data_IF_502356225297
#
_entry.id   IF_502356225297
#
_cell.length_a   1.000
_cell.length_b   1.000
_cell.length_c   1.000
_cell.angle_alpha   90.00
_cell.angle_beta   90.00
_cell.angle_gamma   90.00
#
_symmetry.space_group_name_H-M   'P 1'
#
loop_
_entity.id
_entity.type
_entity.pdbx_description
1 polymer ?
#
# COMPACT_ATOMS: atom_id res chain seq x y z
N UNK A 1 12.12 2.97 0.32
CA UNK A 1 11.31 2.68 -0.39
C UNK A 1 11.77 1.68 -1.10
N UNK A 2 10.71 0.78 -2.01
CA UNK A 2 10.81 -0.44 -2.67
C UNK A 2 11.44 0.18 -4.24
N UNK A 3 11.63 -0.44 -5.25
CA UNK A 3 11.86 -0.59 -6.46
C UNK A 3 10.76 -1.80 -6.55
N UNK A 4 9.84 -1.06 -7.59
CA UNK A 4 8.73 -2.62 -7.91
C UNK A 4 9.71 -3.56 -8.63
N UNK A 5 9.73 -4.68 -8.59
CA UNK A 5 10.52 -5.50 -9.24
C UNK A 5 9.73 -7.21 -9.73
N UNK A 6 8.08 -6.60 -9.42
CA UNK A 6 7.40 -7.38 -10.51
C UNK A 6 6.28 -7.16 -10.72
N UNK A 7 5.82 -7.72 -12.19
CA UNK A 7 4.88 -6.88 -12.52
C UNK A 7 2.85 -7.22 -11.33
N UNK A 8 3.43 -7.91 -10.36
CA UNK A 8 2.11 -7.82 -9.51
C UNK A 8 2.00 -6.81 -8.43
N UNK A 9 1.24 -5.29 -8.51
CA UNK A 9 1.47 -4.43 -8.36
C UNK A 9 0.28 -3.52 -8.49
N UNK A 10 -0.28 -2.52 -7.55
CA UNK A 10 -0.96 -1.22 -8.17
C UNK A 10 -0.24 0.07 -7.87
N UNK A 11 0.76 0.24 -8.19
CA UNK A 11 1.61 1.42 -7.85
C UNK A 11 1.11 2.31 -9.30
N UNK A 12 0.06 2.71 -9.64
CA UNK A 12 -0.65 3.67 -10.60
C UNK A 12 0.85 4.95 -10.73
N UNK A 13 0.92 5.53 -9.67
CA UNK A 13 1.56 6.76 -10.13
C UNK A 13 3.06 6.33 -10.00
N UNK A 14 3.69 5.33 -9.61
CA UNK A 14 4.61 4.75 -10.25
C UNK A 14 5.47 4.25 -11.48
N UNK A 15 4.71 3.73 -11.72
CA UNK A 15 4.40 3.10 -12.85
C UNK A 15 3.89 3.21 -14.13
N UNK A 16 2.59 3.85 -13.94
CA UNK A 16 1.51 4.22 -14.95
C UNK A 16 1.77 5.31 -15.78
N UNK A 17 1.14 5.37 -16.91
CA UNK A 17 1.38 6.15 -17.92
C UNK A 17 -0.05 7.27 -17.69
N UNK A 18 -0.01 7.63 -18.56
CA UNK A 18 -1.24 8.89 -18.79
C UNK A 18 -2.12 8.08 -19.74
N UNK A 19 -3.50 8.31 -19.24
CA UNK A 19 -4.97 7.80 -20.11
C UNK A 19 -6.47 8.20 -19.47
N UNK A 20 -7.14 7.75 -20.17
CA UNK A 20 -8.38 7.49 -19.47
C UNK A 20 -9.47 6.64 -19.39
N UNK A 21 -9.57 6.44 -17.96
CA UNK A 21 -10.41 4.99 -17.05
C UNK A 21 -11.24 5.56 -16.60
N UNK A 22 -12.82 5.06 -16.41
CA UNK A 22 -13.96 5.15 -15.79
C UNK A 22 -14.30 6.64 -15.81
N UNK A 23 -14.22 7.42 -16.92
CA UNK A 23 -14.73 8.99 -17.04
C UNK A 23 -13.75 9.89 -16.74
N UNK A 24 -12.51 9.73 -16.43
CA UNK A 24 -11.30 11.01 -16.03
C UNK A 24 -10.08 10.44 -16.48
N UNK A 25 -9.18 11.43 -17.13
CA UNK A 25 -8.20 11.62 -17.45
C UNK A 25 -7.20 11.61 -16.73
N UNK A 26 -6.24 10.40 -16.01
CA UNK A 26 -5.24 10.07 -15.05
C UNK A 26 -4.44 9.39 -15.21
N UNK A 27 -3.43 9.04 -14.55
CA UNK A 27 -2.47 8.01 -14.58
C UNK A 27 -3.16 6.44 -14.55
N UNK A 28 -2.58 5.39 -15.22
CA UNK A 28 -3.66 3.89 -15.33
C UNK A 28 -2.43 2.97 -15.57
N UNK A 29 -2.63 1.88 -14.84
CA UNK A 29 -1.96 0.70 -15.33
C UNK A 29 -2.42 -0.25 -16.42
N UNK A 30 -1.69 -0.49 -17.54
CA UNK A 30 -2.12 -1.04 -19.15
C UNK A 30 -0.89 -2.30 -19.36
N UNK A 31 -1.34 -3.36 -19.53
CA UNK A 31 -0.20 -4.03 -20.02
C UNK A 31 0.52 -4.47 -21.80
N UNK A 32 -0.53 -3.83 -22.18
CA UNK A 32 -0.50 -2.91 -23.77
C UNK A 32 -1.82 -2.15 -23.93
N UNK A 33 -1.27 -0.92 -25.51
CA UNK A 33 -2.10 -0.26 -25.93
C UNK A 33 -3.75 -0.69 -25.60
N UNK A 34 -4.18 0.00 -24.85
CA UNK A 34 -5.62 -0.16 -24.79
C UNK A 34 -5.89 -1.38 -24.41
N UNK A 35 -4.95 -1.75 -23.46
CA UNK A 35 -5.70 -3.61 -22.21
C UNK A 35 -4.85 -2.93 -20.74
N UNK A 36 -6.04 -2.84 -20.03
CA UNK A 36 -6.04 -3.16 -18.22
C UNK A 36 -4.91 -4.18 -18.31
N UNK A 37 -4.06 -3.94 -17.18
CA UNK A 37 -3.15 -4.64 -16.76
C UNK A 37 -3.92 -5.19 -15.25
N UNK A 38 -3.94 -6.74 -14.79
CA UNK A 38 -4.78 -7.20 -13.71
C UNK A 38 -3.76 -6.57 -12.38
N UNK A 39 -4.08 -5.69 -11.56
CA UNK A 39 -3.05 -5.28 -10.10
C UNK A 39 -3.29 -6.12 -9.26
N UNK A 40 -2.89 -6.33 -8.76
CA UNK A 40 -2.22 -6.68 -7.45
C UNK A 40 -2.08 -5.69 -6.17
N UNK A 41 -2.82 -6.12 -5.18
CA UNK A 41 -2.38 -5.85 -3.70
C UNK A 41 -2.78 -6.82 -2.75
N UNK A 42 -2.30 -7.20 -1.68
CA UNK A 42 -3.14 -7.99 -0.06
C UNK A 42 -4.55 -6.97 0.01
N UNK A 43 -4.36 -5.81 -0.16
CA UNK A 43 -5.42 -4.27 0.04
C UNK A 43 -6.34 -4.50 -0.56
N UNK A 44 -7.29 -5.40 -1.06
CA UNK A 44 -8.44 -5.38 -1.76
C UNK A 44 -8.80 -3.84 -1.64
N UNK A 45 -9.07 -2.73 -1.23
CA UNK A 45 -9.04 -1.08 -1.43
C UNK A 45 -8.04 -0.09 -1.95
N UNK A 46 -6.75 -0.96 -2.28
CA UNK A 46 -6.16 -0.39 -2.91
C UNK A 46 -5.16 -1.11 -4.06
N UNK A 47 -6.34 -2.17 -4.68
CA UNK A 47 -6.19 -3.03 -6.30
C UNK A 47 -7.15 -2.55 -6.90
N UNK A 48 -6.60 -1.22 -7.68
CA UNK A 48 -6.95 -0.57 -8.47
C UNK A 48 -6.36 0.21 -9.66
N UNK A 49 -6.26 -0.08 -11.15
CA UNK A 49 -5.79 -0.11 -11.94
C UNK A 49 -5.52 1.60 -12.36
N UNK A 50 -6.22 2.66 -11.84
CA UNK A 50 -5.63 3.82 -11.80
C UNK A 50 -5.85 4.80 -10.64
N UNK A 51 -6.16 6.75 -10.67
CA UNK A 51 -6.64 7.27 -9.50
C UNK A 51 -6.74 8.39 -9.69
N UNK A 52 -7.39 8.86 -8.47
CA UNK A 52 -8.20 10.04 -8.79
C UNK A 52 -6.93 11.16 -9.21
N UNK A 53 -7.28 12.30 -10.47
CA UNK A 53 -6.89 13.01 -10.97
C UNK A 53 -6.41 14.18 -11.01
N UNK A 54 -6.82 14.39 -9.21
CA UNK A 54 -6.21 15.79 -8.13
C UNK A 54 -4.77 14.99 -7.75
N UNK A 55 -4.62 13.21 -7.75
CA UNK A 55 -3.43 12.91 -7.42
C UNK A 55 -2.62 12.81 -8.70
N UNK A 56 -2.56 12.71 -9.49
CA UNK A 56 -1.82 12.89 -11.10
C UNK A 56 -1.29 14.65 -10.80
N UNK A 57 -2.17 15.45 -10.33
CA UNK A 57 -1.90 16.88 -10.96
C UNK A 57 -0.84 16.88 -9.71
N UNK A 58 -1.20 16.49 -8.90
CA UNK A 58 -0.55 16.65 -7.14
C UNK A 58 0.90 16.19 -7.46
N UNK A 59 0.95 14.95 -7.97
CA UNK A 59 2.25 14.62 -8.26
C UNK A 59 3.39 15.35 -9.25
N UNK A 60 2.46 15.73 -10.78
CA UNK A 60 3.13 16.08 -11.92
C UNK A 60 3.46 17.75 -11.41
N UNK A 61 2.91 18.51 -10.29
CA UNK A 61 3.17 19.70 -9.71
C UNK A 61 4.33 19.25 -9.00
N UNK A 62 4.82 18.06 -7.97
CA UNK A 62 5.82 18.01 -7.11
C UNK A 62 5.25 18.48 -5.72
N UNK A 63 3.71 18.55 -5.70
CA UNK A 63 3.62 18.76 -4.50
C UNK A 63 3.62 18.02 -3.47
N UNK A 64 3.12 16.58 -3.72
CA UNK A 64 3.08 15.58 -3.23
C UNK A 64 3.79 14.12 -3.88
N UNK A 65 4.48 13.63 -2.87
CA UNK A 65 5.18 12.83 -3.00
C UNK A 65 4.74 11.37 -3.01
N UNK A 66 4.79 9.98 -4.11
CA UNK A 66 4.15 8.93 -4.02
C UNK A 66 4.86 7.88 -3.62
N UNK A 67 4.36 6.78 -2.61
CA UNK A 67 5.90 5.55 -2.28
C UNK A 67 4.98 4.69 -2.74
N UNK A 68 5.95 3.69 -2.72
CA UNK A 68 5.37 2.44 -2.62
C UNK A 68 5.46 1.48 -1.69
N UNK A 69 4.52 0.68 -0.56
CA UNK A 69 4.98 -0.34 0.50
C UNK A 69 4.55 -1.16 -0.55
N UNK A 70 5.07 -2.71 -0.06
CA UNK A 70 4.64 -4.05 -1.04
C UNK A 70 4.10 -4.64 0.46
N UNK A 71 3.53 -5.54 -0.07
CA UNK A 71 2.46 -6.54 1.03
C UNK A 71 2.92 -7.07 2.62
N UNK A 72 4.04 -7.22 2.28
CA UNK A 72 4.94 -7.54 3.77
C UNK A 72 5.66 -6.42 4.49
N UNK A 73 5.90 -5.25 3.95
CA UNK A 73 5.75 -4.09 4.55
C UNK A 73 4.42 -3.25 5.13
N UNK A 74 3.44 -3.50 4.78
CA UNK A 74 2.15 -3.91 4.62
C UNK A 74 1.84 -4.56 6.35
N UNK A 75 1.87 -5.69 5.77
CA UNK A 75 1.86 -7.17 7.06
C UNK A 75 2.53 -6.65 8.12
N UNK A 76 4.24 -6.10 7.89
CA UNK A 76 4.88 -5.30 9.37
C UNK A 76 4.18 -4.38 9.96
N UNK A 77 3.58 -3.64 9.02
CA UNK A 77 3.49 -2.25 9.93
C UNK A 77 2.07 -2.58 10.53
N UNK A 78 1.13 -3.40 9.98
CA UNK A 78 -0.12 -4.37 10.54
C UNK A 78 0.45 -4.69 12.02
N UNK A 79 0.87 -5.70 12.15
CA UNK A 79 1.50 -6.24 12.80
C UNK A 79 2.26 -5.48 14.27
N UNK A 80 2.77 -4.47 13.68
CA UNK A 80 3.50 -3.53 15.01
C UNK A 80 2.42 -2.38 15.27
N UNK A 81 1.50 -2.16 14.44
CA UNK A 81 0.30 -0.46 15.18
C UNK A 81 -0.61 -1.90 16.13
N UNK A 82 -0.58 -3.30 15.50
CA UNK A 82 -1.21 -4.53 16.27
C UNK A 82 -0.76 -4.52 18.15
N UNK A 83 0.46 -4.74 17.85
CA UNK A 83 1.45 -5.37 18.99
C UNK A 83 1.73 -3.94 19.65
N UNK A 84 1.60 -2.88 19.51
CA UNK A 84 2.03 -1.93 20.31
C UNK A 84 1.27 -1.39 20.35
N UNK A 85 0.12 -1.01 19.68
CA UNK A 85 -0.80 0.16 19.93
C UNK A 85 -2.28 -0.39 20.42
N UNK A 86 -2.55 -1.24 20.40
CA UNK A 86 -3.65 -2.14 20.72
C UNK A 86 -5.16 -2.26 19.15
N UNK A 87 -4.25 -1.24 18.30
CA UNK A 87 -5.03 -0.75 17.25
C UNK A 87 -5.16 -1.98 16.20
N UNK A 88 -6.45 -2.40 15.48
CA UNK A 88 -6.08 -3.07 14.52
C UNK A 88 -6.18 -2.31 12.87
N UNK A 89 -5.61 -2.04 12.32
CA UNK A 89 -5.51 -1.04 11.04
C UNK A 89 -6.02 -1.75 9.98
N UNK A 90 -6.59 -1.45 9.05
CA UNK A 90 -7.25 -2.08 7.63
C UNK A 90 -5.65 -2.06 7.18
N UNK A 91 -6.09 -2.64 5.91
CA UNK A 91 -4.62 -3.40 5.43
C UNK A 91 -4.28 -1.74 4.31
N UNK A 92 -5.63 -1.14 3.76
CA UNK A 92 -5.13 -0.07 3.38
C UNK A 92 -4.37 1.19 4.40
N UNK A 93 -4.54 1.57 5.60
CA UNK A 93 -4.10 2.41 6.18
C UNK A 93 -2.78 1.62 6.61
N UNK A 94 -2.45 0.35 6.48
CA UNK A 94 -1.12 -0.57 7.42
C UNK A 94 -0.32 0.26 5.94
N UNK A 95 -0.71 0.53 5.00
CA UNK A 95 0.39 0.74 3.93
C UNK A 95 0.79 2.03 4.18
N UNK A 96 0.15 3.20 4.70
CA UNK A 96 0.34 4.06 5.10
C UNK A 96 1.12 4.37 6.21
N UNK A 97 0.88 3.52 7.33
CA UNK A 97 1.61 3.22 8.53
C UNK A 97 3.00 2.93 8.07
N UNK A 98 3.37 2.11 7.38
CA UNK A 98 4.95 1.72 6.45
C UNK A 98 5.46 2.57 6.35
N UNK A 99 4.89 3.43 5.70
CA UNK A 99 5.34 4.83 4.85
C UNK A 99 5.46 5.69 5.82
N UNK A 100 4.54 6.41 6.77
CA UNK A 100 4.88 6.77 7.81
C UNK A 100 6.17 6.72 8.93
N UNK A 101 6.25 5.38 9.53
CA UNK A 101 7.35 4.69 9.91
C UNK A 101 8.55 5.09 9.66
N UNK A 102 8.88 4.76 7.82
CA UNK A 102 9.87 5.23 7.25
C UNK A 102 10.41 6.66 6.96
N UNK A 103 9.14 7.30 7.12
CA UNK A 103 9.58 9.10 7.26
C UNK A 103 10.07 9.51 8.24
N UNK A 104 9.02 8.61 9.42
CA UNK A 104 9.65 9.20 10.30
C UNK A 104 11.24 8.87 11.17
N UNK A 105 11.60 7.69 10.55
CA UNK A 105 12.77 7.53 10.96
C UNK A 105 14.21 8.54 10.01
N UNK A 106 13.47 9.10 9.04
CA UNK A 106 14.21 10.19 8.17
C UNK A 106 14.58 11.47 8.69
N UNK A 107 13.52 12.05 9.65
CA UNK A 107 13.40 12.90 10.38
C UNK A 107 13.92 13.28 11.57
N UNK A 108 14.22 14.40 11.89
CA UNK A 108 15.11 14.64 13.05
C UNK A 108 13.97 14.33 14.50
N UNK A 109 14.19 13.80 15.60
CA UNK A 109 12.75 14.03 16.62
C UNK A 109 11.78 14.66 16.74
N UNK A 110 12.11 16.23 16.40
CA UNK A 110 11.54 16.88 16.79
C UNK A 110 10.09 17.40 15.94
N UNK A 111 10.06 16.46 14.86
CA UNK A 111 9.23 16.48 14.11
C UNK A 111 8.18 16.13 14.35
N UNK A 112 6.90 16.19 14.21
CA UNK A 112 5.27 15.63 14.08
C UNK A 112 5.27 14.92 12.45
N UNK A 113 4.66 13.85 12.77
CA UNK A 113 4.14 13.30 11.37
C UNK A 113 2.55 13.06 11.83
N UNK A 114 1.86 13.36 11.09
CA UNK A 114 0.13 12.77 10.84
C UNK A 114 0.47 11.16 10.05
N UNK A 115 -0.52 10.66 10.23
CA UNK A 115 -0.58 9.45 9.38
C UNK A 115 -2.59 9.19 9.80
N UNK A 116 -3.10 9.13 8.52
CA UNK A 116 -4.35 9.04 8.02
C UNK A 116 -4.88 7.10 8.49
N UNK A 117 -5.37 6.84 9.40
CA UNK A 117 -5.83 5.44 9.90
C UNK A 117 -7.27 5.67 8.94
N UNK A 118 -7.15 5.30 7.45
CA UNK A 118 -8.37 5.14 6.96
C UNK A 118 -9.45 4.29 7.07
N UNK A 119 -9.18 3.34 8.12
CA UNK A 119 -10.33 2.11 8.60
C UNK A 119 -9.43 1.44 9.79
N UNK A 120 -10.87 0.75 10.04
CA UNK A 120 -10.53 -0.30 11.08
C UNK A 120 -10.44 -1.62 9.84
N UNK A 121 -9.04 -2.35 10.71
CA UNK A 121 -8.86 -3.84 10.09
C UNK A 121 -9.75 -5.11 10.57
N UNK A 122 -10.64 -5.25 11.15
CA UNK A 122 -11.61 -6.42 11.36
C UNK A 122 -12.19 -6.89 10.38
N UNK A 123 -12.13 -6.27 8.93
CA UNK A 123 -12.60 -7.05 7.51
C UNK A 123 -11.03 -7.98 7.19
N UNK A 124 -10.10 -7.23 7.72
CA UNK A 124 -9.09 -8.28 6.68
C UNK A 124 -8.30 -9.21 8.07
N UNK A 125 -9.27 -9.32 9.00
CA UNK A 125 -8.34 -10.06 10.23
C UNK A 125 -8.39 -11.68 9.41
N UNK A 126 -9.50 -12.13 8.50
CA UNK A 126 -9.57 -13.32 8.19
C UNK A 126 -8.19 -13.71 6.98
N UNK A 127 -8.12 -12.35 5.77
CA UNK A 127 -6.94 -11.98 4.94
C UNK A 127 -5.74 -12.66 5.57
N UNK A 128 -5.42 -11.99 6.27
CA UNK A 128 -3.87 -11.67 7.45
C UNK A 128 -3.88 -13.32 7.62
N UNK A 129 -4.74 -14.25 8.68
CA UNK A 129 -4.71 -14.96 9.03
C UNK A 129 -4.26 -16.55 7.57
N UNK A 130 -5.30 -16.14 6.94
CA UNK A 130 -4.73 -17.07 5.50
C UNK A 130 -3.41 -16.59 5.06
N UNK A 131 -2.68 -15.56 4.68
CA UNK A 131 -1.50 -15.23 4.55
C UNK A 131 -0.41 -15.24 5.21
N UNK A 132 -0.82 -16.03 6.77
CA UNK A 132 -0.09 -16.57 7.66
C UNK A 132 0.14 -17.56 7.88
N UNK A 133 -0.93 -18.30 6.86
CA UNK A 133 -0.79 -20.28 7.05
C UNK A 133 0.39 -20.11 5.71
N UNK A 134 0.56 -19.44 4.49
CA UNK A 134 1.85 -19.15 3.61
C UNK A 134 3.09 -19.01 4.86
N UNK A 135 3.91 -20.02 4.32
CA UNK A 135 5.18 -20.27 5.36
C UNK A 135 6.29 -19.23 4.92
N UNK A 136 6.11 -18.87 4.07
CA UNK A 136 6.99 -18.02 2.91
C UNK A 136 6.88 -16.28 3.84
N UNK A 137 5.70 -16.50 4.22
CA UNK A 137 5.12 -15.09 4.36
C UNK A 137 5.71 -15.19 6.21
N UNK A 138 5.20 -16.08 6.60
CA UNK A 138 5.14 -16.14 7.92
C UNK A 138 6.79 -16.05 8.74
N UNK A 139 7.59 -16.60 8.33
CA UNK A 139 9.27 -16.45 7.83
C UNK A 139 9.64 -15.05 7.67
N UNK A 140 9.02 -14.45 6.75
CA UNK A 140 9.61 -13.07 6.43
C UNK A 140 9.06 -11.98 7.31
N UNK A 141 7.68 -12.79 7.67
CA UNK A 141 7.30 -11.63 8.81
C UNK A 141 7.65 -11.80 10.38
N UNK A 142 8.60 -13.09 10.55
CA UNK A 142 8.57 -13.45 12.10
C UNK A 142 7.61 -13.30 13.03
N UNK A 143 6.32 -13.97 11.86
CA UNK A 143 5.12 -14.10 12.74
C UNK A 143 4.22 -15.07 12.23
N UNK A 144 3.98 -16.09 13.57
CA UNK A 144 3.81 -18.04 13.25
C UNK A 144 2.21 -17.27 14.00
N UNK A 145 1.22 -18.27 13.21
CA UNK A 145 -0.06 -18.55 13.94
C UNK A 145 0.27 -19.75 14.36
N UNK A 146 -0.79 -19.94 15.81
CA UNK A 146 -0.48 -21.32 15.97
C UNK A 146 -1.87 -21.88 15.01
N UNK A 147 -1.30 -23.29 14.53
CA UNK A 147 -1.96 -24.07 13.56
C UNK A 147 -3.37 -24.57 13.96
#
# INVERSE_FOLDING_TARGET
MVRITTDRHAATLTTGISGVLHGAASYIIESSPSQLFPTHSISAGLNYNSVGPQHAYLKDTGRVEYIVADDVQCLKAFKMCTQLEGIIPALESSHALWGGFALATSLPKDRNVVINLSGNGSKDVAEVLLTLKNKEFADKLGWHVAQ
#
